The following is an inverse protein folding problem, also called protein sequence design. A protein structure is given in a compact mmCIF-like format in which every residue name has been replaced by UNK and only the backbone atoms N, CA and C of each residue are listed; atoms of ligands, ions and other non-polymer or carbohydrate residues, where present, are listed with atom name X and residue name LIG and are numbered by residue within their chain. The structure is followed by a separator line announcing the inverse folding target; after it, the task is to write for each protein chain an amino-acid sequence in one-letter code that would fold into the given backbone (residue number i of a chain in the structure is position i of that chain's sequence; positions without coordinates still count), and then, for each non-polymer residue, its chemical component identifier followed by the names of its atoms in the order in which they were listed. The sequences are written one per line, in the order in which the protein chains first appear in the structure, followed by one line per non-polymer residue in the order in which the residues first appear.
data_IF_395346279061
#
_entry.id   IF_395346279061
#
_cell.length_a   1.000
_cell.length_b   1.000
_cell.length_c   1.000
_cell.angle_alpha   90.00
_cell.angle_beta   90.00
_cell.angle_gamma   90.00
#
_symmetry.space_group_name_H-M   'P 1'
#
loop_
_entity.id
_entity.type
_entity.pdbx_description
1 polymer ?
#
# COMPACT_ATOMS: atom_id res chain seq x y z
N UNK A 1 -8.79 -11.83 2.24
CA UNK A 1 -8.47 -11.35 3.49
C UNK A 1 -6.90 -12.10 3.46
N UNK A 2 -5.34 -10.94 3.13
CA UNK A 2 -4.19 -11.10 2.50
C UNK A 2 -3.61 -10.61 3.51
N UNK A 3 -2.50 -11.14 3.97
CA UNK A 3 -0.98 -10.56 4.75
C UNK A 3 -0.48 -9.30 4.55
N UNK A 4 -0.59 -8.59 5.05
CA UNK A 4 -0.56 -6.84 4.63
C UNK A 4 1.28 -6.80 4.55
N UNK A 5 1.70 -7.98 4.57
CA UNK A 5 3.45 -7.78 4.77
C UNK A 5 3.89 -7.10 3.60
N UNK A 6 3.79 -7.70 2.52
CA UNK A 6 4.01 -7.38 1.18
C UNK A 6 3.96 -6.17 0.67
N UNK A 7 2.66 -5.06 1.30
CA UNK A 7 2.10 -3.47 0.70
C UNK A 7 2.99 -3.10 1.99
N UNK A 8 3.58 -3.73 3.39
CA UNK A 8 4.40 -2.86 4.32
C UNK A 8 5.21 -3.18 4.00
N UNK A 9 6.40 -3.99 2.35
CA UNK A 9 7.24 -3.62 1.88
C UNK A 9 7.30 -2.21 1.31
N UNK A 10 6.08 -2.18 0.30
CA UNK A 10 6.09 -1.27 -0.82
C UNK A 10 5.82 -0.28 0.36
N UNK A 11 5.11 0.34 1.23
CA UNK A 11 4.66 1.57 2.11
C UNK A 11 6.49 1.96 2.48
N UNK A 12 6.80 0.97 3.13
CA UNK A 12 8.57 1.68 3.82
C UNK A 12 9.44 2.07 3.01
N UNK A 13 9.45 1.21 1.43
CA UNK A 13 10.10 1.74 0.66
C UNK A 13 9.78 3.43 -0.12
N UNK A 14 8.22 3.37 0.01
CA UNK A 14 8.34 4.80 -0.48
C UNK A 14 8.28 5.69 0.61
N UNK A 15 8.15 5.29 2.19
CA UNK A 15 8.86 6.11 3.12
C UNK A 15 9.85 6.73 3.29
N UNK A 16 11.20 5.56 2.85
CA UNK A 16 12.55 6.45 2.99
C UNK A 16 12.95 6.57 1.40
N UNK A 17 12.65 6.15 0.60
CA UNK A 17 13.18 6.26 -0.70
C UNK A 17 12.74 7.70 -1.44
N UNK A 18 11.53 8.31 -1.14
CA UNK A 18 10.93 9.48 -1.46
C UNK A 18 10.59 10.37 -0.30
N UNK A 19 10.39 11.88 -0.69
CA UNK A 19 9.97 12.68 0.56
C UNK A 19 8.44 12.77 0.35
N UNK A 20 8.27 12.99 1.59
CA UNK A 20 6.47 13.07 1.93
C UNK A 20 5.84 13.99 0.94
N UNK A 21 6.33 14.98 0.24
CA UNK A 21 5.56 15.63 -0.29
C UNK A 21 5.52 14.72 -1.73
N UNK A 22 6.53 13.94 -2.16
CA UNK A 22 6.73 13.11 -3.16
C UNK A 22 5.38 12.28 -2.87
N UNK A 23 5.53 11.33 -2.06
CA UNK A 23 4.62 10.11 -1.10
C UNK A 23 2.85 10.80 -1.27
N UNK A 24 2.94 12.20 -1.06
CA UNK A 24 1.61 13.31 -0.95
C UNK A 24 0.75 13.28 -2.52
N UNK A 25 1.62 13.07 -3.40
CA UNK A 25 1.29 12.77 -5.19
C UNK A 25 0.63 11.70 -5.03
N UNK A 26 1.07 10.33 -4.89
CA UNK A 26 0.59 9.23 -5.11
C UNK A 26 -0.65 9.30 -4.21
N UNK A 27 -0.59 9.26 -2.93
CA UNK A 27 -2.29 9.02 -2.21
C UNK A 27 -3.01 10.14 -2.78
N UNK A 28 -2.70 11.18 -3.15
CA UNK A 28 -3.93 12.73 -3.63
C UNK A 28 -4.22 11.68 -4.95
N UNK A 29 -3.96 10.87 -5.83
CA UNK A 29 -4.62 10.47 -7.29
C UNK A 29 -5.66 10.05 -6.82
N UNK A 30 -6.07 8.92 -5.63
CA UNK A 30 -7.38 8.18 -5.29
C UNK A 30 -7.51 8.47 -4.18
N UNK A 31 -9.23 9.01 -3.85
CA UNK A 31 -9.79 9.38 -2.87
C UNK A 31 -9.38 7.91 -1.90
N UNK A 32 -9.40 6.58 -2.83
CA UNK A 32 -9.33 5.65 -1.63
C UNK A 32 -8.01 5.37 -0.81
N UNK A 33 -7.07 6.05 -1.16
CA UNK A 33 -6.03 6.08 0.07
C UNK A 33 -6.43 7.10 0.88
N UNK A 34 -7.10 6.57 2.30
CA UNK A 34 -7.26 7.23 3.56
C UNK A 34 -6.45 7.46 4.59
N UNK A 35 -6.30 7.95 5.16
CA UNK A 35 -5.74 7.70 6.71
C UNK A 35 -5.96 6.36 7.70
N UNK A 36 -6.87 5.75 7.21
CA UNK A 36 -7.32 4.70 7.59
C UNK A 36 -6.51 3.29 7.24
N UNK A 37 -6.29 3.55 5.95
CA UNK A 37 -5.60 2.67 4.93
C UNK A 37 -4.01 2.75 5.32
N UNK A 38 -3.50 3.94 5.08
CA UNK A 38 -2.29 3.99 5.51
C UNK A 38 -1.93 3.57 6.53
N UNK A 39 -2.47 3.79 7.52
CA UNK A 39 -2.29 2.82 9.35
C UNK A 39 -2.23 1.95 9.05
N UNK A 40 -3.06 1.30 8.26
CA UNK A 40 -3.29 -0.57 8.14
C UNK A 40 -2.12 -0.97 7.44
N UNK A 41 -1.64 -0.05 6.82
CA UNK A 41 -0.18 -0.59 5.68
C UNK A 41 0.78 -0.33 6.53
N UNK A 42 0.45 -0.01 8.00
CA UNK A 42 1.63 0.22 8.69
C UNK A 42 2.06 -0.73 9.86
N UNK A 43 0.56 -0.72 10.44
CA UNK A 43 0.14 -1.86 11.24
C UNK A 43 0.90 -3.23 11.39
N UNK A 44 1.50 -3.98 11.78
CA UNK A 44 2.35 -5.16 11.48
C UNK A 44 0.72 -6.39 11.80
N UNK A 45 -0.03 -6.59 12.25
CA UNK A 45 -1.49 -7.26 12.14
C UNK A 45 -2.86 -7.06 11.25
N UNK A 46 -2.79 -6.03 10.35
CA UNK A 46 -3.13 -5.47 9.13
C UNK A 46 -3.50 -6.59 8.50
N UNK A 47 -4.82 -6.68 7.79
CA UNK A 47 -4.95 -7.43 6.47
C UNK A 47 -6.03 -6.34 6.30
N UNK A 48 -5.51 -6.83 4.62
CA UNK A 48 -6.19 -5.91 3.53
C UNK A 48 -6.46 -7.02 2.14
N UNK A 49 -8.23 -6.94 1.90
CA UNK A 49 -8.41 -7.55 1.11
C UNK A 49 -7.66 -7.40 -0.58
N UNK A 50 -8.31 -8.47 -1.78
CA UNK A 50 -7.33 -8.41 -2.79
C UNK A 50 -7.37 -6.92 -3.26
N UNK A 51 -8.84 -6.85 -3.41
CA UNK A 51 -8.80 -5.24 -3.90
C UNK A 51 -8.18 -3.97 -3.74
N UNK A 52 -8.03 -4.05 -2.39
CA UNK A 52 -7.00 -3.32 -1.97
C UNK A 52 -5.35 -3.48 -2.30
N UNK A 53 -5.06 -4.73 -2.12
CA UNK A 53 -3.92 -5.12 -2.54
C UNK A 53 -3.17 -4.45 -4.13
N UNK A 54 -4.62 -4.80 -4.95
CA UNK A 54 -4.38 -4.30 -6.57
C UNK A 54 -4.54 -3.06 -6.59
N UNK A 55 -5.10 -1.85 -5.93
CA UNK A 55 -5.52 -0.59 -6.07
C UNK A 55 -4.49 -0.29 -5.58
N UNK A 56 -3.76 -0.82 -4.39
CA UNK A 56 -2.25 0.21 -3.94
C UNK A 56 -1.09 0.07 -5.02
N UNK A 57 -1.06 -1.53 -5.31
CA UNK A 57 0.29 -1.96 -6.33
C UNK A 57 0.03 -0.92 -7.45
N UNK A 58 -1.03 -1.14 -8.12
CA UNK A 58 -1.44 -0.73 -9.33
C UNK A 58 -0.93 0.94 -9.20
N UNK A 59 -1.36 1.70 -8.92
CA UNK A 59 -1.11 3.22 -8.31
C UNK A 59 0.19 3.16 -7.95
N UNK A 60 1.06 2.34 -7.53
CA UNK A 60 2.07 2.75 -7.20
C UNK A 60 3.13 2.23 -8.55
N UNK A 61 2.95 1.46 -8.80
CA UNK A 61 3.53 1.55 -10.76
C UNK A 61 3.10 2.23 -11.86
N UNK A 62 1.95 3.21 -11.58
CA UNK A 62 1.19 4.34 -12.55
C UNK A 62 2.40 5.52 -11.76
N UNK A 63 1.82 5.66 -10.93
CA UNK A 63 3.06 6.55 -10.28
C UNK A 63 4.62 6.77 -10.45
N UNK A 64 5.09 5.56 -10.19
CA UNK A 64 6.05 5.21 -10.87
C UNK A 64 6.90 5.77 -12.04
N UNK A 65 5.38 5.58 -13.19
CA UNK A 65 5.96 5.83 -14.43
C UNK A 65 5.70 6.92 -14.55
N UNK A 66 5.17 7.75 -14.37
CA UNK A 66 4.85 9.41 -14.37
C UNK A 66 5.69 9.85 -13.78
N UNK A 67 6.60 9.41 -12.74
CA UNK A 67 7.97 9.89 -12.62
C UNK A 67 9.27 9.55 -13.53
N UNK A 68 9.23 8.46 -14.16
CA UNK A 68 10.02 8.02 -15.42
C UNK A 68 10.94 7.14 -14.80
N UNK A 69 10.35 6.83 -13.14
CA UNK A 69 11.26 5.70 -13.18
C UNK A 69 10.54 4.48 -13.10
N UNK A 70 11.47 3.53 -13.15
CA UNK A 70 11.53 1.66 -13.38
C UNK A 70 10.78 1.14 -12.39
N UNK A 71 9.81 0.53 -12.22
CA UNK A 71 8.76 0.18 -11.02
C UNK A 71 9.67 -1.35 -11.19
N UNK A 72 10.53 -1.96 -11.80
CA UNK A 72 11.51 -3.10 -11.22
C UNK A 72 12.67 -2.77 -10.69
N UNK A 73 13.19 -1.50 -10.33
CA UNK A 73 14.15 -1.12 -9.70
C UNK A 73 13.57 -0.88 -8.47
N UNK A 74 12.42 -0.39 -8.14
CA UNK A 74 11.87 -0.01 -6.84
C UNK A 74 11.53 -1.80 -5.90
N UNK A 75 11.35 -2.59 -6.87
CA UNK A 75 11.27 -4.04 -6.41
C UNK A 75 12.43 -4.54 -5.76
N UNK A 76 13.27 -3.78 -6.83
CA UNK A 76 14.99 -4.31 -6.19
C UNK A 76 15.24 -3.57 -5.56
N UNK A 77 15.30 -2.37 -5.01
CA UNK A 77 15.49 -1.60 -3.81
C UNK A 77 14.91 -2.02 -2.26
N UNK A 78 13.83 -2.79 -2.33
CA UNK A 78 13.29 -3.47 -1.58
C UNK A 78 13.92 -4.64 -1.04
N UNK A 79 13.84 -5.80 -2.27
CA UNK A 79 15.13 -6.82 -2.10
C UNK A 79 16.37 -6.42 -1.20
N UNK A 80 17.18 -5.55 -1.73
CA UNK A 80 18.45 -5.02 -1.21
C UNK A 80 18.22 -4.56 0.15
N UNK A 81 17.36 -3.98 0.43
CA UNK A 81 16.88 -3.25 1.70
C UNK A 81 17.07 -4.21 2.45
N UNK A 82 15.80 -5.90 1.94
CA UNK A 82 15.73 -7.18 2.99
C UNK A 82 17.25 -7.47 2.91
N UNK A 83 18.26 -7.83 1.92
CA UNK A 83 19.34 -8.08 2.17
C UNK A 83 20.51 -7.85 3.19
N UNK A 84 20.30 -6.24 3.48
CA UNK A 84 21.38 -5.24 4.55
C UNK A 84 20.40 -5.31 5.54
N UNK A 85 18.93 -6.10 5.92
CA UNK A 85 18.17 -6.23 6.61
C UNK A 85 17.90 -4.47 7.36
N UNK A 86 17.71 -3.14 6.69
CA UNK A 86 17.75 -2.24 6.73
C UNK A 86 16.16 -2.13 6.82
N UNK A 87 15.07 -1.31 7.92
CA UNK A 87 13.74 -1.06 7.24
C UNK A 87 13.09 -2.30 7.54
N UNK A 88 13.80 -3.41 7.79
CA UNK A 88 12.73 -5.02 7.63
C UNK A 88 11.65 -4.97 8.58
N UNK A 89 10.09 -4.99 8.31
CA UNK A 89 9.52 -5.35 9.42
C UNK A 89 9.52 -6.32 10.12
N UNK A 90 10.23 -6.87 11.23
CA UNK A 90 11.30 -8.05 11.42
C UNK A 90 9.69 -8.77 12.68
N UNK A 91 8.86 -7.95 13.09
CA UNK A 91 7.88 -8.99 14.11
C UNK A 91 7.01 -9.69 13.12
N UNK A 92 6.30 -8.35 12.03
CA UNK A 92 5.64 -9.14 10.66
C UNK A 92 5.69 -10.12 10.18
N UNK A 93 7.43 -10.48 9.70
CA UNK A 93 8.42 -11.11 8.84
C UNK A 93 8.23 -12.20 10.10
N UNK A 94 8.81 -12.26 11.21
CA UNK A 94 8.65 -13.52 12.29
C UNK A 94 7.45 -14.40 12.72
N UNK A 95 6.21 -13.59 12.65
CA UNK A 95 5.08 -13.94 13.16
C UNK A 95 4.64 -14.81 11.53
N UNK A 96 4.97 -14.61 10.58
CA UNK A 96 4.58 -15.18 8.91
C UNK A 96 5.28 -16.72 9.28
N UNK A 97 6.65 -16.63 9.84
CA UNK A 97 7.03 -18.24 9.69
C UNK A 97 6.77 -18.64 11.08
N UNK A 98 6.75 -17.95 12.26
CA UNK A 98 6.26 -19.07 13.40
C UNK A 98 5.74 -20.27 12.98
N UNK A 99 5.11 -20.61 12.64
CA UNK A 99 4.38 -22.10 12.40
C UNK A 99 5.55 -22.87 11.64
N UNK A 100 6.58 -22.57 10.94
CA UNK A 100 7.66 -23.03 9.99
C UNK A 100 9.18 -23.18 11.35
N UNK A 101 9.20 -22.38 12.29
CA UNK A 101 10.46 -22.16 13.24
C UNK A 101 11.17 -23.49 13.03
N UNK A 102 10.71 -24.80 13.67
CA UNK A 102 10.99 -26.09 14.01
C UNK A 102 12.09 -26.12 12.50
N UNK A 103 10.85 -26.42 11.50
CA UNK A 103 11.33 -27.12 10.02
C UNK A 103 12.77 -26.54 9.60
N UNK A 104 12.68 -24.66 9.67
CA UNK A 104 13.86 -24.00 9.35
C UNK A 104 14.96 -24.39 10.25
N UNK A 105 14.89 -24.59 11.55
CA UNK A 105 16.12 -25.86 12.74
C UNK A 105 16.43 -27.06 11.78
N UNK A 106 15.49 -27.89 11.41
CA UNK A 106 15.80 -28.93 11.02
C UNK A 106 16.08 -29.50 9.63
N UNK A 107 15.93 -28.45 8.64
CA UNK A 107 16.33 -29.08 7.22
C UNK A 107 17.35 -28.95 6.81
N UNK A 108 18.19 -29.46 5.70
CA UNK A 108 19.17 -29.20 5.45
C UNK A 108 19.73 -28.50 4.25
N UNK A 109 18.00 -28.12 3.83
CA UNK A 109 18.11 -27.07 2.49
C UNK A 109 17.00 -26.41 3.50
N UNK A 110 17.50 -24.48 3.52
CA UNK A 110 16.74 -23.47 3.75
C UNK A 110 16.18 -22.66 2.66
N UNK A 111 17.42 -22.49 1.83
CA UNK A 111 16.25 -22.05 0.58
C UNK A 111 15.47 -22.93 -0.67
N UNK A 112 15.32 -24.19 -0.22
CA UNK A 112 14.39 -25.29 -0.63
C UNK A 112 13.12 -25.35 0.35
N UNK A 113 13.17 -25.10 1.39
CA UNK A 113 12.23 -24.96 2.59
C UNK A 113 11.70 -23.73 1.92
N UNK A 114 12.18 -22.31 1.85
CA UNK A 114 11.46 -21.00 1.73
C UNK A 114 10.51 -21.20 0.81
N UNK A 115 10.65 -21.75 -0.30
CA UNK A 115 9.40 -22.29 -1.67
C UNK A 115 8.87 -23.43 -0.70
N UNK A 116 9.00 -24.10 -0.36
CA UNK A 116 7.98 -25.17 0.15
C UNK A 116 6.86 -25.02 0.86
N UNK A 117 6.83 -23.63 2.14
CA UNK A 117 6.33 -23.22 2.55
C UNK A 117 5.41 -22.56 2.29
N UNK A 118 6.19 -21.56 0.97
CA UNK A 118 4.68 -20.50 0.20
C UNK A 118 3.51 -20.88 0.28
N UNK A 119 2.72 -22.14 -0.43
CA UNK A 119 1.80 -22.63 -0.02
C UNK A 119 0.78 -22.38 1.16
N UNK A 120 1.41 -22.39 2.10
CA UNK A 120 0.96 -22.26 3.36
C UNK A 120 1.63 -20.96 4.08
N UNK A 121 1.62 -20.15 3.75
CA UNK A 121 2.59 -18.77 4.08
C UNK A 121 1.38 -17.86 3.26
N UNK A 122 0.97 -18.02 1.88
CA UNK A 122 0.46 -16.95 1.27
C UNK A 122 -0.99 -18.05 0.45
N UNK A 123 -1.87 -18.37 1.54
CA UNK A 123 -3.21 -18.81 0.86
C UNK A 123 -4.08 -18.67 0.07
N UNK A 124 -3.75 -17.39 -0.87
CA UNK A 124 -4.15 -16.94 -1.95
C UNK A 124 -4.02 -17.21 -3.23
N UNK A 125 -2.28 -17.60 -3.32
CA UNK A 125 -1.97 -18.45 -4.24
C UNK A 125 -2.42 -19.83 -4.00
N UNK A 126 -3.27 -19.98 -4.80
CA UNK A 126 -4.05 -21.12 -5.14
C UNK A 126 -3.13 -22.34 -5.80
N UNK A 127 -3.51 -23.88 -5.39
CA UNK A 127 -2.79 -24.84 -6.15
C UNK A 127 -0.94 -24.96 -6.07
N UNK A 128 -1.13 -24.15 -5.43
CA UNK A 128 0.67 -23.95 -5.14
C UNK A 128 1.53 -25.18 -4.76
N UNK A 129 2.18 -24.95 -5.53
CA UNK A 129 3.41 -26.20 -5.15
C UNK A 129 4.76 -25.88 -5.77
N UNK A 130 5.59 -27.10 -5.36
CA UNK A 130 6.52 -27.37 -6.12
C UNK A 130 6.49 -28.70 -6.99
N UNK A 131 6.64 -28.62 -7.86
CA UNK A 131 6.38 -29.28 -9.56
C UNK A 131 7.58 -30.21 -9.59
N UNK A 132 8.77 -29.64 -9.39
CA UNK A 132 10.33 -30.50 -9.91
C UNK A 132 11.39 -29.49 -8.35
N UNK A 133 11.83 -30.83 -7.81
CA UNK A 133 13.21 -30.74 -7.23
C UNK A 133 14.09 -31.86 -7.58
N UNK A 134 14.83 -31.35 -7.81
CA UNK A 134 15.91 -31.98 -8.47
C UNK A 134 17.27 -31.42 -7.97
N UNK A 135 18.61 -31.90 -7.63
CA UNK A 135 19.96 -31.56 -7.50
C UNK A 135 20.40 -32.13 -8.42
N UNK A 136 21.18 -31.42 -9.19
CA UNK A 136 22.22 -31.38 -10.44
C UNK A 136 23.80 -30.82 -10.21
N UNK A 137 24.63 -31.92 -9.95
CA UNK A 137 25.73 -31.69 -9.38
C UNK A 137 25.76 -30.76 -7.92
N UNK A 138 26.33 -29.99 -7.96
CA UNK A 138 26.27 -28.87 -6.34
C UNK A 138 24.75 -27.67 -6.52
N UNK A 139 23.68 -28.03 -8.12
CA UNK A 139 22.66 -26.81 -8.11
C UNK A 139 21.63 -27.58 -7.91
N UNK A 140 20.85 -26.43 -7.19
CA UNK A 140 19.10 -27.59 -7.27
C UNK A 140 18.27 -26.52 -8.04
N UNK A 141 17.61 -27.58 -8.96
CA UNK A 141 16.46 -26.94 -10.02
C UNK A 141 15.39 -27.26 -9.71
N UNK A 142 14.77 -26.43 -9.07
CA UNK A 142 13.05 -26.19 -8.56
C UNK A 142 12.39 -25.37 -9.75
N UNK A 143 11.26 -26.23 -10.30
CA UNK A 143 10.29 -25.61 -10.49
C UNK A 143 8.39 -25.41 -9.77
N UNK A 144 8.32 -24.19 -9.35
CA UNK A 144 7.47 -23.82 -8.75
C UNK A 144 6.10 -23.38 -9.35
N UNK A 145 5.07 -23.87 -9.00
CA UNK A 145 3.76 -23.21 -9.87
C UNK A 145 2.33 -22.82 -8.54
N UNK A 146 2.22 -21.74 -9.12
CA UNK A 146 0.81 -21.25 -8.23
C UNK A 146 -0.41 -20.72 -9.51
N UNK A 147 -1.44 -20.63 -8.45
CA UNK A 147 -2.53 -19.94 -9.08
C UNK A 147 -3.39 -18.68 -8.96
N UNK A 148 -3.65 -17.53 -9.05
CA UNK A 148 -4.41 -16.87 -8.91
C UNK A 148 -5.89 -17.07 -9.03
N UNK A 149 -6.98 -16.96 -8.71
CA UNK A 149 -8.95 -17.22 -8.67
C UNK A 149 -9.25 -16.73 -9.68
N UNK A 150 -8.73 -15.26 -9.80
CA UNK A 150 -8.25 -14.26 -10.94
C UNK A 150 -7.35 -13.60 -11.37
N UNK A 151 -7.14 -13.85 -12.56
CA UNK A 151 -5.69 -13.69 -13.12
C UNK A 151 -5.58 -11.94 -12.66
N UNK A 152 -4.66 -11.39 -12.05
CA UNK A 152 -4.29 -10.16 -12.21
C UNK A 152 -4.93 -9.61 -10.64
N UNK A 153 -5.25 -10.87 -9.98
CA UNK A 153 -6.49 -10.42 -8.95
C UNK A 153 -5.15 -9.17 -7.62
N UNK A 154 -3.88 -9.42 -7.59
CA UNK A 154 -3.41 -8.37 -6.84
C UNK A 154 -2.79 -7.28 -7.17
N UNK A 155 -2.56 -7.58 -8.56
CA UNK A 155 -1.82 -6.20 -9.05
C UNK A 155 -2.14 -6.56 -10.75
N UNK A 156 -2.20 -5.69 -11.39
CA UNK A 156 -2.10 -5.97 -12.90
C UNK A 156 -1.08 -6.42 -13.57
N UNK A 157 0.19 -6.70 -13.44
CA UNK A 157 1.05 -7.54 -13.77
C UNK A 157 2.01 -8.07 -12.48
N UNK A 158 1.51 -9.55 -11.89
CA UNK A 158 1.98 -9.93 -10.45
C UNK A 158 3.95 -10.22 -10.46
N UNK A 159 4.05 -10.50 -11.76
CA UNK A 159 5.52 -11.11 -12.30
C UNK A 159 6.63 -10.25 -11.22
N UNK A 160 6.96 -9.03 -11.45
CA UNK A 160 7.82 -8.37 -10.83
C UNK A 160 7.50 -8.28 -9.23
N UNK A 161 6.22 -8.62 -8.89
CA UNK A 161 6.02 -8.44 -7.16
C UNK A 161 6.69 -9.91 -6.73
N UNK A 162 5.89 -10.62 -7.16
CA UNK A 162 6.18 -12.09 -7.02
C UNK A 162 7.52 -12.78 -6.78
N UNK A 163 8.57 -12.32 -8.03
CA UNK A 163 9.41 -12.60 -8.03
C UNK A 163 10.23 -11.85 -6.95
N UNK A 164 9.88 -10.74 -6.48
CA UNK A 164 10.25 -9.81 -5.25
C UNK A 164 10.15 -10.65 -4.25
N UNK A 165 9.24 -10.60 -4.28
CA UNK A 165 8.75 -11.32 -2.65
C UNK A 165 9.30 -12.97 -2.28
N UNK A 166 9.77 -13.58 -3.19
CA UNK A 166 9.74 -15.22 -3.34
C UNK A 166 11.35 -14.95 -3.19
N UNK A 167 12.05 -13.73 -3.43
CA UNK A 167 13.53 -13.54 -3.48
C UNK A 167 13.64 -13.21 -2.23
N UNK A 168 13.29 -12.19 -1.26
CA UNK A 168 13.39 -11.97 -0.06
C UNK A 168 13.30 -12.83 1.27
N UNK A 169 12.67 -14.16 0.87
CA UNK A 169 12.90 -15.63 1.34
C UNK A 169 13.88 -15.96 2.40
N UNK A 170 14.93 -16.24 1.24
CA UNK A 170 16.12 -16.88 1.97
C UNK A 170 17.19 -15.52 2.33
N UNK A 171 16.93 -14.42 2.02
CA UNK A 171 17.59 -13.31 2.48
C UNK A 171 17.28 -12.98 4.19
N UNK A 172 15.84 -12.79 4.67
CA UNK A 172 15.43 -12.81 5.69
C UNK A 172 15.81 -14.05 6.70
N UNK A 173 16.25 -15.49 6.13
CA UNK A 173 16.69 -16.31 6.81
C UNK A 173 18.38 -16.36 6.87
N UNK A 174 19.13 -15.86 6.53
CA UNK A 174 20.35 -15.74 7.08
C UNK A 174 21.07 -16.51 5.60
N UNK A 175 20.59 -16.50 4.76
CA UNK A 175 21.04 -17.29 3.10
C UNK A 175 21.29 -15.94 2.65
N UNK A 176 22.06 -16.52 1.31
CA UNK A 176 22.13 -15.78 -0.08
C UNK A 176 20.42 -15.87 -0.55
N UNK A 177 20.67 -14.64 -1.48
CA UNK A 177 19.10 -15.00 -2.88
C UNK A 177 19.55 -16.02 -3.64
N UNK A 178 18.41 -16.44 -4.46
CA UNK A 178 18.34 -17.48 -5.20
C UNK A 178 19.27 -16.65 -6.37
N UNK A 179 20.11 -17.86 -7.25
CA UNK A 179 21.31 -17.47 -8.22
C UNK A 179 20.25 -17.02 -9.45
N UNK A 180 19.49 -17.56 -9.96
CA UNK A 180 18.35 -17.73 -10.64
C UNK A 180 17.00 -17.64 -10.36
N UNK A 181 15.62 -16.63 -10.50
CA UNK A 181 14.52 -16.94 -10.59
C UNK A 181 13.75 -16.49 -11.15
N UNK A 182 13.31 -17.00 -12.31
CA UNK A 182 12.13 -16.68 -12.84
C UNK A 182 10.72 -17.15 -13.57
N UNK A 183 10.16 -16.65 -14.43
CA UNK A 183 8.51 -16.93 -14.70
C UNK A 183 9.33 -18.01 -16.33
N UNK A 184 8.66 -19.13 -16.48
CA UNK A 184 8.41 -19.99 -16.90
C UNK A 184 7.24 -19.64 -17.87
N UNK A 185 5.60 -19.49 -17.21
CA UNK A 185 4.62 -19.47 -17.68
C UNK A 185 3.39 -18.75 -16.28
N UNK A 186 2.86 -17.57 -17.37
CA UNK A 186 1.91 -16.73 -16.46
C UNK A 186 1.23 -16.51 -16.64
N UNK A 187 -0.03 -16.13 -15.59
CA UNK A 187 -1.60 -16.31 -16.13
C UNK A 187 -1.98 -14.96 -16.93
N UNK A 188 -0.95 -14.26 -16.67
CA UNK A 188 -1.08 -12.46 -17.08
C UNK A 188 -0.88 -12.89 -18.84
N UNK A 189 -2.20 -11.97 -19.53
CA UNK A 189 -2.15 -12.45 -20.75
C UNK A 189 -0.63 -11.10 -20.75
N UNK A 190 -0.04 -11.79 -22.60
CA UNK A 190 0.85 -10.81 -22.69
C UNK A 190 0.18 -9.16 -23.32
N UNK A 191 -0.99 -8.72 -23.40
CA UNK A 191 -1.21 -7.25 -23.51
C UNK A 191 -0.99 -6.76 -22.16
N UNK A 192 -1.57 -7.55 -21.39
CA UNK A 192 -1.94 -6.97 -19.78
C UNK A 192 -0.17 -6.61 -19.35
N UNK A 193 0.52 -7.65 -19.71
CA UNK A 193 2.00 -7.35 -18.95
C UNK A 193 2.91 -6.23 -20.00
N UNK A 194 2.11 -5.63 -21.17
CA UNK A 194 2.49 -4.50 -21.88
C UNK A 194 2.23 -3.21 -20.86
N UNK A 195 1.21 -3.54 -19.80
CA UNK A 195 0.59 -2.16 -18.68
C UNK A 195 0.40 -1.05 -19.59
N UNK A 196 0.09 -0.91 -20.76
CA UNK A 196 -0.33 0.13 -22.08
C UNK A 196 0.62 0.66 -22.30
N UNK A 197 1.47 0.60 -21.89
CA UNK A 197 3.18 1.05 -22.17
C UNK A 197 4.07 1.32 -23.78
N UNK A 198 3.40 0.32 -24.33
CA UNK A 198 3.58 -0.37 -25.95
C UNK A 198 2.47 -1.22 -26.31
N UNK A 199 2.19 -0.62 -27.78
CA UNK A 199 0.82 -1.46 -28.60
C UNK A 199 1.97 -2.52 -28.91
N UNK A 200 0.62 -3.85 -29.00
CA UNK A 200 0.92 -4.64 -30.24
C UNK A 200 0.27 -5.28 -30.93
N UNK A 201 0.80 -5.71 -31.72
CA UNK A 201 -0.08 -6.48 -33.13
C UNK A 201 0.29 -8.18 -33.06
N UNK A 202 -1.21 -8.77 -33.13
CA UNK A 202 -1.41 -10.00 -33.11
C UNK A 202 -2.03 -10.01 -34.48
N UNK A 203 -1.09 -11.12 -35.29
CA UNK A 203 -1.37 -11.33 -37.03
C UNK A 203 -2.66 -12.57 -37.05
N UNK A 204 -3.02 -12.56 -38.25
CA UNK A 204 -4.27 -13.74 -38.23
C UNK A 204 -3.02 -15.28 -38.55
N UNK A 205 -1.95 -15.13 -38.47
CA UNK A 205 -0.83 -16.29 -38.68
C UNK A 205 -0.23 -16.64 -36.94
N UNK A 206 -0.82 -15.98 -35.90
CA UNK A 206 -0.37 -15.95 -34.77
C UNK A 206 0.62 -15.01 -34.20
N UNK A 207 1.39 -14.54 -35.12
CA UNK A 207 2.78 -13.62 -34.62
C UNK A 207 2.12 -12.53 -34.09
N UNK A 208 2.90 -12.15 -33.37
CA UNK A 208 2.86 -11.01 -32.15
C UNK A 208 3.97 -9.95 -32.34
N UNK A 209 3.77 -8.94 -32.98
CA UNK A 209 4.48 -7.83 -33.25
C UNK A 209 4.22 -6.75 -31.98
N UNK A 210 5.56 -6.15 -31.15
CA UNK A 210 5.55 -4.35 -31.07
C UNK A 210 6.70 -3.80 -31.50
N UNK A 211 5.77 -2.59 -31.99
CA UNK A 211 6.25 -1.89 -32.53
C UNK A 211 7.10 -2.41 -33.51
N UNK A 212 6.93 -2.52 -34.69
CA UNK A 212 7.04 -3.46 -35.83
C UNK A 212 8.27 -5.07 -35.77
N UNK A 213 8.91 -5.00 -34.43
CA UNK A 213 9.41 -6.04 -34.04
C UNK A 213 9.08 -7.65 -33.95
N UNK A 214 8.83 -8.70 -34.74
CA UNK A 214 8.29 -10.27 -33.99
C UNK A 214 8.76 -10.18 -32.59
N UNK A 215 7.86 -10.30 -31.82
CA UNK A 215 8.33 -10.74 -30.34
C UNK A 215 7.62 -11.35 -29.72
N UNK A 216 6.30 -12.29 -30.04
CA UNK A 216 5.56 -13.52 -29.51
C UNK A 216 5.24 -13.92 -30.66
N UNK A 217 4.67 -15.19 -30.42
CA UNK A 217 4.53 -16.48 -31.59
C UNK A 217 2.78 -16.72 -30.44
N UNK A 218 1.59 -17.02 -30.59
CA UNK A 218 0.57 -18.08 -30.36
C UNK A 218 0.67 -19.46 -30.59
N UNK A 219 0.52 -19.60 -29.34
CA UNK A 219 1.16 -21.72 -28.70
C UNK A 219 0.11 -22.34 -27.89
N UNK A 220 0.30 -23.65 -27.82
CA UNK A 220 -0.59 -23.73 -26.31
C UNK A 220 0.19 -24.12 -24.87
N UNK A 221 -0.56 -24.11 -23.83
CA UNK A 221 0.16 -24.38 -22.97
C UNK A 221 0.80 -25.77 -22.63
N UNK A 222 0.34 -26.42 -23.71
CA UNK A 222 1.01 -27.83 -23.75
C UNK A 222 2.44 -27.91 -24.53
N UNK A 223 2.47 -26.98 -25.22
CA UNK A 223 3.94 -26.69 -25.99
C UNK A 223 4.83 -26.51 -24.75
N UNK A 224 4.16 -25.69 -23.78
CA UNK A 224 5.10 -24.76 -22.75
C UNK A 224 5.42 -26.24 -22.12
N UNK A 225 4.38 -26.86 -21.71
CA UNK A 225 5.13 -28.02 -20.40
C UNK A 225 5.81 -28.86 -21.51
N UNK A 226 5.62 -29.51 -22.21
CA UNK A 226 6.44 -30.45 -23.40
C UNK A 226 7.88 -29.96 -23.52
N UNK A 227 7.83 -28.81 -24.18
CA UNK A 227 9.62 -28.04 -23.53
C UNK A 227 9.89 -27.95 -22.25
N UNK A 228 9.51 -28.21 -21.58
CA UNK A 228 9.92 -28.01 -20.23
C UNK A 228 9.76 -29.98 -19.19
N UNK A 229 9.05 -30.64 -20.05
CA UNK A 229 8.92 -32.08 -19.83
C UNK A 229 8.53 -32.10 -18.56
N UNK A 230 7.13 -31.16 -18.11
CA UNK A 230 6.27 -30.68 -16.99
C UNK A 230 5.18 -32.11 -16.96
N UNK A 231 5.03 -32.45 -16.48
CA UNK A 231 3.76 -33.68 -16.54
C UNK A 231 2.46 -32.49 -16.65
N UNK A 232 1.62 -33.22 -17.02
CA UNK A 232 -0.23 -32.63 -16.29
C UNK A 232 -1.06 -32.97 -17.15
N UNK A 233 -1.68 -33.85 -16.28
CA UNK A 233 -3.10 -34.34 -15.95
C UNK A 233 -4.63 -33.93 -16.86
N UNK A 234 -4.22 -32.38 -17.33
CA UNK A 234 -5.33 -31.83 -17.57
C UNK A 234 -5.41 -31.33 -18.76
N UNK A 235 -5.79 -32.37 -19.82
CA UNK A 235 -5.65 -32.25 -21.25
C UNK A 235 -6.80 -30.38 -21.57
N UNK A 236 -8.15 -30.09 -21.21
CA UNK A 236 -8.32 -29.01 -21.14
C UNK A 236 -7.30 -27.95 -21.22
N UNK A 237 -6.89 -27.82 -20.04
CA UNK A 237 -5.55 -26.86 -19.99
C UNK A 237 -4.65 -27.01 -20.97
N UNK A 238 -4.36 -27.88 -21.50
CA UNK A 238 -2.83 -27.77 -21.90
C UNK A 238 -3.12 -27.39 -23.34
N UNK A 239 -4.49 -27.78 -24.09
CA UNK A 239 -5.34 -26.88 -25.35
C UNK A 239 -5.30 -25.52 -25.34
N UNK A 240 -5.18 -24.74 -24.18
CA UNK A 240 -5.35 -23.28 -23.30
C UNK A 240 -4.20 -22.61 -24.44
N UNK A 241 -4.44 -21.55 -25.51
CA UNK A 241 -3.87 -20.94 -26.48
C UNK A 241 -3.35 -19.94 -24.99
N UNK A 242 -2.21 -19.64 -25.49
CA UNK A 242 -0.83 -18.38 -25.12
C UNK A 242 -0.15 -18.05 -25.83
N UNK A 243 0.37 -16.91 -25.51
CA UNK A 243 1.75 -16.30 -26.58
C UNK A 243 3.26 -16.55 -25.64
N UNK A 244 3.88 -17.14 -26.28
CA UNK A 244 5.41 -17.25 -26.04
C UNK A 244 6.22 -16.10 -26.46
N UNK A 245 7.08 -15.49 -25.38
CA UNK A 245 7.50 -14.21 -26.06
C UNK A 245 9.12 -15.03 -26.66
N UNK A 246 9.34 -14.82 -27.65
CA UNK A 246 10.46 -14.73 -28.27
C UNK A 246 11.81 -13.75 -27.94
N UNK A 247 11.50 -12.77 -27.97
CA UNK A 247 12.58 -11.28 -27.84
C UNK A 247 11.69 -11.14 -25.94
N UNK A 248 12.89 -10.07 -25.76
CA UNK A 248 12.54 -9.28 -24.36
C UNK A 248 11.72 -7.91 -25.04
N UNK A 249 10.41 -7.55 -23.83
CA UNK A 249 10.29 -6.11 -24.43
C UNK A 249 10.48 -5.07 -23.11
N UNK A 250 11.18 -3.80 -23.47
CA UNK A 250 11.03 -3.12 -22.41
C UNK A 250 10.31 -1.69 -22.77
N UNK A 251 10.00 -0.86 -21.93
CA UNK A 251 9.41 0.83 -21.77
C UNK A 251 10.28 1.57 -22.38
N UNK A 252 10.77 2.37 -23.61
CA UNK A 252 11.60 2.83 -23.65
C UNK A 252 11.90 3.96 -22.56
N UNK A 253 11.21 4.36 -22.19
CA UNK A 253 11.18 5.74 -21.19
C UNK A 253 11.83 5.24 -20.00
N UNK A 254 11.37 4.25 -19.13
CA UNK A 254 11.59 3.66 -18.14
C UNK A 254 12.73 2.44 -17.68
N UNK A 255 12.77 1.57 -19.02
CA UNK A 255 13.56 0.79 -19.29
C UNK A 255 12.92 -0.58 -18.21
N UNK A 256 11.62 -0.48 -17.67
CA UNK A 256 10.78 -1.31 -17.31
C UNK A 256 10.17 -2.90 -18.03
N UNK A 257 10.87 -3.72 -17.46
CA UNK A 257 11.15 -5.59 -18.17
C UNK A 257 9.12 -5.33 -18.21
N UNK A 258 8.88 -5.37 -19.42
CA UNK A 258 7.30 -5.43 -19.42
C UNK A 258 7.08 -7.14 -20.29
N UNK A 259 7.81 -7.70 -21.19
CA UNK A 259 8.14 -9.08 -21.76
C UNK A 259 9.23 -9.83 -21.47
N UNK A 260 9.51 -10.95 -20.63
CA UNK A 260 10.42 -11.97 -20.65
C UNK A 260 10.54 -12.84 -21.84
N UNK A 261 11.64 -12.58 -22.41
CA UNK A 261 11.76 -13.65 -23.57
C UNK A 261 11.98 -15.33 -22.77
N UNK A 262 11.19 -16.18 -23.59
CA UNK A 262 10.76 -17.55 -23.02
C UNK A 262 9.77 -17.59 -22.46
N UNK A 263 9.27 -16.70 -21.72
CA UNK A 263 8.44 -16.96 -20.82
C UNK A 263 6.87 -17.21 -21.92
N UNK A 264 5.91 -17.66 -21.35
CA UNK A 264 4.58 -18.24 -22.14
C UNK A 264 3.41 -17.49 -21.49
N UNK A 265 2.81 -16.52 -21.73
CA UNK A 265 1.40 -15.65 -21.14
C UNK A 265 0.46 -16.15 -22.12
N UNK A 266 -0.69 -15.61 -20.41
CA UNK A 266 -1.74 -16.26 -20.85
C UNK A 266 -2.25 -17.16 -20.38
N UNK A 267 -1.43 -18.28 -19.38
CA UNK A 267 -1.58 -19.94 -18.89
C UNK A 267 -3.28 -20.03 -18.18
N UNK A 268 -2.82 -21.20 -17.94
CA UNK A 268 -3.49 -21.44 -16.62
C UNK A 268 -3.27 -21.35 -15.69
N UNK A 269 -1.53 -21.78 -14.99
CA UNK A 269 -1.05 -21.77 -13.91
C UNK A 269 0.28 -20.19 -14.29
N UNK A 270 0.55 -19.96 -13.14
CA UNK A 270 1.85 -19.43 -13.02
C UNK A 270 2.67 -20.55 -12.82
N UNK A 271 4.44 -20.72 -13.35
CA UNK A 271 5.42 -21.34 -12.93
C UNK A 271 6.45 -20.57 -12.64
N UNK A 272 7.05 -20.84 -12.12
CA UNK A 272 8.82 -20.39 -11.63
C UNK A 272 9.72 -20.95 -11.80
N UNK A 273 10.89 -21.04 -12.72
CA UNK A 273 11.91 -21.61 -12.95
C UNK A 273 13.03 -21.09 -11.30
N UNK A 274 13.55 -22.19 -10.67
CA UNK A 274 14.34 -21.06 -9.46
C UNK A 274 15.77 -22.61 -9.75
N UNK A 275 16.71 -21.91 -9.61
CA UNK A 275 18.09 -22.27 -9.58
C UNK A 275 18.76 -21.99 -8.61
N UNK A 276 19.84 -22.70 -8.01
CA UNK A 276 20.22 -22.15 -6.36
C UNK A 276 21.43 -23.68 -5.73
N UNK A 277 22.51 -23.13 -5.49
CA UNK A 277 22.93 -24.07 -4.46
C UNK A 277 22.55 -24.95 -3.71
N UNK A 278 22.44 -26.32 -3.78
CA UNK A 278 21.98 -27.20 -2.90
C UNK A 278 22.48 -26.84 -1.63
N UNK A 279 21.43 -27.41 -0.40
CA UNK A 279 22.23 -27.76 1.05
C UNK A 279 22.63 -26.72 1.47
N UNK A 280 22.12 -25.82 1.32
CA UNK A 280 22.48 -24.49 2.10
C UNK A 280 21.42 -24.69 3.41
N UNK A 281 22.72 -24.91 4.52
CA UNK A 281 22.11 -24.83 5.59
C UNK A 281 22.32 -23.18 6.65
N UNK A 282 21.58 -22.84 7.61
CA UNK A 282 21.68 -21.58 8.22
C UNK A 282 21.21 -22.36 9.46
N UNK A 283 22.56 -22.48 10.43
CA UNK A 283 22.46 -22.95 11.72
C UNK A 283 21.55 -22.21 12.91
N UNK A 284 21.48 -20.84 12.48
CA UNK A 284 20.90 -19.62 13.53
C UNK A 284 20.04 -18.65 12.12
N UNK A 285 18.86 -19.57 11.51
CA UNK A 285 18.40 -18.84 10.52
C UNK A 285 17.93 -17.37 10.43
N UNK A 286 17.04 -17.38 11.85
CA UNK A 286 16.47 -16.34 12.56
C UNK A 286 16.64 -15.13 13.16
N UNK A 287 18.25 -15.67 13.34
CA UNK A 287 19.27 -14.90 14.37
C UNK A 287 19.42 -13.11 13.78
N UNK A 288 19.00 -12.71 12.36
CA UNK A 288 19.47 -11.12 12.02
C UNK A 288 17.99 -10.65 12.10
N UNK A 289 16.77 -11.20 11.91
CA UNK A 289 15.36 -11.19 12.21
C UNK A 289 15.33 -11.01 14.10
N UNK A 290 15.84 -11.77 14.65
CA UNK A 290 15.39 -11.73 15.88
C UNK A 290 16.61 -9.93 16.75
N UNK A 291 17.67 -10.08 16.08
CA UNK A 291 18.55 -8.74 16.54
C UNK A 291 18.09 -7.38 15.59
N UNK A 292 17.21 -7.59 14.44
CA UNK A 292 16.88 -6.80 14.31
C UNK A 292 15.44 -6.55 14.98
N UNK A 293 14.38 -7.34 15.45
CA UNK A 293 13.05 -6.97 16.44
C UNK A 293 13.89 -6.40 17.45
N UNK A 294 14.98 -6.30 18.14
CA UNK A 294 15.55 -5.69 19.21
C UNK A 294 16.24 -4.30 19.07
N UNK A 295 16.54 -4.51 17.83
CA UNK A 295 17.09 -2.58 17.38
C UNK A 295 15.93 -1.55 16.76
N UNK A 296 15.27 -2.15 15.93
CA UNK A 296 14.11 -1.86 15.74
C UNK A 296 13.66 -0.65 17.19
N UNK A 297 13.37 -1.18 18.14
CA UNK A 297 13.08 -0.35 19.38
C UNK A 297 13.80 0.55 19.34
N UNK A 298 14.58 0.87 18.90
CA UNK A 298 15.43 1.79 19.39
C UNK A 298 15.88 2.73 18.30
N UNK A 299 16.32 2.55 17.21
CA UNK A 299 17.21 3.90 16.07
C UNK A 299 16.27 3.41 15.02
N UNK A 300 15.96 2.39 14.31
CA UNK A 300 16.02 2.17 12.84
C UNK A 300 14.95 2.86 12.14
N UNK A 301 13.73 2.55 13.17
CA UNK A 301 12.17 3.23 12.84
C UNK A 301 11.95 4.41 12.80
N UNK A 302 12.49 5.40 13.86
CA UNK A 302 12.41 6.54 13.78
C UNK A 302 12.13 7.75 12.58
N UNK A 303 13.32 7.29 11.76
CA UNK A 303 13.01 8.29 10.31
C UNK A 303 11.47 7.77 9.58
N UNK A 304 11.36 6.79 9.51
CA UNK A 304 9.79 5.92 8.84
C UNK A 304 8.57 6.30 10.10
N UNK A 305 9.00 6.35 10.88
CA UNK A 305 7.63 6.37 11.89
C UNK A 305 7.21 8.02 11.70
N UNK A 306 8.85 9.30 11.52
CA UNK A 306 8.25 10.44 11.50
C UNK A 306 7.88 10.79 10.04
N UNK A 307 8.70 10.05 8.97
CA UNK A 307 7.62 10.13 7.80
C UNK A 307 6.07 9.81 7.02
N UNK A 308 6.18 8.79 7.83
CA UNK A 308 4.45 8.00 8.41
C UNK A 308 3.75 9.41 9.38
N UNK A 309 4.17 9.64 10.47
CA UNK A 309 3.24 11.18 11.02
C UNK A 309 3.42 12.04 10.44
N UNK A 310 4.23 12.66 9.33
CA UNK A 310 4.00 13.58 8.51
C UNK A 310 3.01 13.47 7.85
N UNK A 311 3.23 12.67 6.75
CA UNK A 311 2.25 11.39 5.78
C UNK A 311 1.09 11.73 6.24
N UNK A 312 0.61 11.32 7.07
CA UNK A 312 -0.73 11.20 7.82
C UNK A 312 -1.07 12.60 8.25
N UNK A 313 -0.10 13.23 8.80
CA UNK A 313 -0.96 15.09 8.87
C UNK A 313 -0.93 15.43 7.55
N UNK A 314 -0.23 15.47 6.14
CA UNK A 314 -0.22 15.76 5.04
C UNK A 314 -1.72 15.96 4.45
N UNK A 315 -1.76 14.55 4.80
CA UNK A 315 -3.57 13.71 4.18
C UNK A 315 -4.71 14.18 5.18
N UNK A 316 -4.10 14.49 6.32
CA UNK A 316 -5.73 15.30 7.32
C UNK A 316 -5.86 16.89 6.40
N UNK A 317 -6.64 16.97 5.44
CA UNK A 317 -7.43 18.02 5.09
C UNK A 317 -7.04 18.85 6.15
N UNK A 318 -6.64 19.66 5.76
CA UNK A 318 -6.47 21.72 6.90
C UNK A 318 -7.29 22.16 6.53
N UNK A 319 -7.89 22.86 7.33
CA UNK A 319 -8.93 24.02 7.55
C UNK A 319 -7.83 25.09 7.83
N UNK A 320 -8.13 26.58 7.25
CA UNK A 320 -7.51 27.43 7.25
C UNK A 320 -8.98 28.53 7.94
N UNK A 321 -8.86 28.97 9.35
CA UNK A 321 -9.48 29.93 10.13
C UNK A 321 -9.37 30.95 10.40
N UNK A 322 -9.45 32.10 10.05
CA UNK A 322 -8.77 33.17 10.44
C UNK A 322 -10.30 34.25 10.95
N UNK A 323 -9.80 34.41 12.21
CA UNK A 323 -9.99 35.36 13.34
C UNK A 323 -10.60 37.34 12.60
N UNK A 324 -11.17 37.98 12.52
CA UNK A 324 -10.83 39.58 11.98
C UNK A 324 -11.08 40.35 13.34
N UNK A 325 -10.13 41.13 13.83
CA UNK A 325 -10.20 41.51 15.23
C UNK A 325 -11.28 43.08 14.79
N UNK A 326 -10.95 43.54 13.78
CA UNK A 326 -11.52 44.73 13.25
C UNK A 326 -13.24 44.88 13.13
N UNK A 327 -13.42 43.65 12.79
CA UNK A 327 -15.31 43.10 12.61
C UNK A 327 -15.76 42.20 13.41
N UNK A 328 -15.22 41.56 14.03
CA UNK A 328 -15.71 40.47 14.61
C UNK A 328 -16.12 39.37 14.13
N UNK A 329 -15.37 38.99 13.07
CA UNK A 329 -15.67 38.01 11.93
C UNK A 329 -14.53 36.93 12.24
N UNK A 330 -15.20 35.98 11.50
CA UNK A 330 -14.31 34.30 11.57
C UNK A 330 -14.68 34.42 9.62
N UNK A 331 -14.33 33.98 9.25
CA UNK A 331 -13.60 32.91 7.75
C UNK A 331 -13.39 31.66 7.79
N UNK A 332 -13.38 31.17 6.38
CA UNK A 332 -12.98 29.59 7.14
C UNK A 332 -12.59 29.63 5.20
N UNK A 333 -11.05 29.54 4.86
CA UNK A 333 -10.86 28.95 3.62
C UNK A 333 -11.16 30.34 2.82
N UNK A 334 -10.43 31.49 3.65
CA UNK A 334 -11.41 32.70 3.06
C UNK A 334 -12.77 33.12 2.32
N UNK A 335 -13.71 32.26 3.29
CA UNK A 335 -15.12 32.64 2.64
C UNK A 335 -15.56 32.71 3.86
N UNK A 336 -16.48 33.93 4.17
CA UNK A 336 -16.81 34.33 5.61
C UNK A 336 -17.97 33.62 5.97
N UNK A 337 -17.66 33.11 7.43
CA UNK A 337 -18.67 31.93 8.13
C UNK A 337 -19.89 32.69 8.74
N UNK A 338 -19.45 34.06 9.68
CA UNK A 338 -20.12 34.35 10.72
C UNK A 338 -19.21 35.04 11.45
N UNK A 339 -20.03 36.52 11.93
CA UNK A 339 -19.88 37.47 12.47
C UNK A 339 -20.49 38.16 14.15
N UNK A 340 -19.81 38.90 14.68
CA UNK A 340 -19.91 39.23 16.27
C UNK A 340 -19.70 37.83 17.47
N UNK A 341 -20.62 37.94 17.77
CA UNK A 341 -20.60 37.03 19.23
C UNK A 341 -20.36 35.72 18.93
N UNK A 342 -21.50 35.29 17.58
CA UNK A 342 -20.93 33.68 16.84
C UNK A 342 -19.71 33.85 17.02
N UNK A 343 -18.94 34.58 16.32
CA UNK A 343 -17.91 34.71 15.81
C UNK A 343 -16.52 34.49 17.39
N UNK A 344 -17.04 35.25 18.31
CA UNK A 344 -16.33 35.32 19.61
C UNK A 344 -16.41 33.77 20.17
N UNK A 345 -17.60 33.06 20.42
CA UNK A 345 -17.60 32.14 20.59
C UNK A 345 -16.77 31.02 20.09
N UNK A 346 -16.78 31.00 18.69
CA UNK A 346 -15.94 29.99 18.49
C UNK A 346 -14.29 30.27 18.43
N UNK A 347 -14.35 31.69 18.23
CA UNK A 347 -12.72 31.95 18.19
C UNK A 347 -12.22 31.10 20.04
N UNK A 348 -12.50 31.54 20.89
CA UNK A 348 -12.44 31.33 22.17
C UNK A 348 -12.57 29.85 22.34
N UNK A 349 -13.35 29.10 21.72
CA UNK A 349 -13.23 27.67 21.80
C UNK A 349 -12.05 27.10 20.42
N UNK A 350 -11.54 27.83 19.30
CA UNK A 350 -10.58 27.66 18.57
C UNK A 350 -8.93 27.60 19.61
N UNK A 351 -9.30 28.67 20.02
CA UNK A 351 -7.74 29.14 21.04
C UNK A 351 -7.57 28.48 21.63
N UNK A 352 -8.46 28.04 22.75
CA UNK A 352 -8.66 26.54 23.74
C UNK A 352 -8.29 25.32 23.11
N UNK A 353 -8.72 24.79 22.11
CA UNK A 353 -8.47 23.65 21.44
C UNK A 353 -7.46 23.64 21.04
N UNK A 354 -6.38 25.03 20.45
CA UNK A 354 -5.35 24.57 19.95
C UNK A 354 -4.13 24.95 21.24
N UNK A 355 -4.02 25.61 21.86
CA UNK A 355 -3.58 25.89 22.73
C UNK A 355 -3.51 24.15 24.20
N UNK A 356 -5.03 23.70 24.31
CA UNK A 356 -4.76 22.48 24.90
C UNK A 356 -5.39 21.14 24.49
N UNK A 357 -5.79 21.45 23.56
CA UNK A 357 -6.36 19.68 22.81
C UNK A 357 -7.59 19.27 23.17
N UNK A 358 -8.02 20.16 23.75
CA UNK A 358 -9.69 20.49 24.67
C UNK A 358 -10.71 20.14 24.12
N UNK A 359 -11.27 18.60 23.93
CA UNK A 359 -12.77 18.87 22.79
C UNK A 359 -13.93 19.36 23.96
N UNK A 360 -14.17 18.63 25.27
CA UNK A 360 -15.25 18.65 25.66
C UNK A 360 -15.47 20.25 26.76
N UNK A 361 -16.32 21.18 26.28
CA UNK A 361 -16.87 22.18 26.57
C UNK A 361 -18.52 21.71 27.75
N UNK A 362 -18.01 23.22 28.79
CA UNK A 362 -19.24 22.88 29.55
C UNK A 362 -19.85 24.26 29.18
N UNK A 363 -21.41 24.90 29.13
CA UNK A 363 -22.55 26.24 28.51
C UNK A 363 -21.70 27.32 29.54
N UNK A 364 -21.76 27.08 31.12
CA UNK A 364 -21.22 27.76 32.24
C UNK A 364 -19.63 28.84 31.98
N UNK A 365 -18.75 28.15 32.03
CA UNK A 365 -17.77 28.46 30.99
C UNK A 365 -17.77 29.63 30.56
N UNK A 366 -18.46 29.46 28.83
CA UNK A 366 -18.63 30.66 27.80
C UNK A 366 -19.63 31.53 28.15
N UNK A 367 -20.58 31.15 29.48
CA UNK A 367 -21.48 32.29 29.63
C UNK A 367 -20.53 33.55 30.99
N UNK A 368 -19.65 32.99 31.40
CA UNK A 368 -18.97 33.65 32.86
C UNK A 368 -17.45 34.60 31.66
N UNK A 369 -17.33 34.04 30.06
CA UNK A 369 -16.51 35.04 29.81
C UNK A 369 -16.67 36.36 29.23
N UNK A 370 -15.98 37.10 29.83
CA UNK A 370 -16.25 38.77 29.53
C UNK A 370 -16.14 39.35 28.08
N UNK A 371 -14.97 38.40 27.41
CA UNK A 371 -14.95 38.12 25.75
C UNK A 371 -15.91 37.67 25.50
N UNK A 372 -17.14 37.05 25.79
CA UNK A 372 -17.77 36.03 24.21
C UNK A 372 -19.38 37.01 25.23
N UNK A 373 -19.42 37.57 26.66
CA UNK A 373 -21.01 37.37 26.87
C UNK A 373 -20.58 39.44 27.49
N UNK A 374 -20.76 40.01 26.81
CA UNK A 374 -21.09 41.73 27.30
C UNK A 374 -22.03 41.93 28.38
N UNK A 375 -23.67 40.99 28.69
CA UNK A 375 -24.45 41.11 29.75
C UNK A 375 -24.18 40.25 30.56
N UNK A 376 -23.60 39.54 31.91
CA UNK A 376 -23.77 38.94 32.48
C UNK A 376 -24.91 38.34 32.83
N UNK A 377 -25.73 39.36 33.42
CA UNK A 377 -27.41 39.56 33.87
C UNK A 377 -28.39 38.53 32.63
N UNK A 378 -28.37 38.86 31.51
CA UNK A 378 -29.07 38.13 30.55
C UNK A 378 -28.52 37.62 29.58
N UNK A 379 -27.74 36.56 29.40
CA UNK A 379 -26.42 36.16 28.43
C UNK A 379 -27.58 35.42 27.55
N UNK A 380 -27.75 36.01 26.35
CA UNK A 380 -28.49 34.97 25.17
C UNK A 380 -27.53 33.93 24.99
N UNK A 381 -27.22 33.47 25.53
CA UNK A 381 -25.84 32.70 25.14
C UNK A 381 -26.29 31.35 24.27
N UNK A 382 -27.22 30.29 25.01
CA UNK A 382 -27.75 29.63 24.02
C UNK A 382 -28.23 29.84 22.56
N UNK A 383 -29.05 30.76 22.67
CA UNK A 383 -29.67 31.26 21.02
C UNK A 383 -28.42 31.66 20.05
N UNK A 384 -27.37 31.94 20.43
CA UNK A 384 -25.97 32.43 19.91
C UNK A 384 -24.95 30.77 19.35
N UNK A 385 -25.18 30.47 20.50
CA UNK A 385 -24.55 29.23 20.12
C UNK A 385 -25.18 28.35 19.32
N UNK A 386 -26.64 28.11 19.66
CA UNK A 386 -27.31 27.56 18.51
C UNK A 386 -26.91 28.14 17.17
N UNK A 387 -26.58 29.23 17.10
CA UNK A 387 -26.58 30.09 15.57
C UNK A 387 -25.17 29.40 15.26
N UNK A 388 -23.80 29.41 16.21
CA UNK A 388 -22.62 29.06 15.92
C UNK A 388 -22.87 27.69 15.16
N UNK A 389 -23.88 26.66 15.92
CA UNK A 389 -23.88 25.25 15.35
C UNK A 389 -24.60 25.39 13.95
N UNK A 390 -26.00 26.38 13.67
CA UNK A 390 -26.27 25.99 12.37
C UNK A 390 -25.03 26.44 11.66
N UNK A 391 -24.47 27.51 11.68
CA UNK A 391 -23.25 27.95 10.71
C UNK A 391 -22.05 26.80 10.35
N UNK A 392 -21.75 26.00 11.46
CA UNK A 392 -20.75 24.83 11.37
C UNK A 392 -21.26 23.70 11.01
N UNK A 393 -22.19 23.52 11.59
CA UNK A 393 -22.85 21.83 11.02
C UNK A 393 -23.58 21.96 9.63
N UNK A 394 -24.47 23.06 9.39
CA UNK A 394 -25.63 22.98 8.76
C UNK A 394 -26.61 23.32 9.10
N UNK A 395 -27.79 23.53 8.05
CA UNK A 395 -29.34 23.88 8.52
C UNK A 395 -29.61 22.88 7.18
N UNK A 396 -31.00 21.88 7.90
CA UNK A 396 -31.79 21.44 7.13
C UNK A 396 -33.17 21.55 6.93
N UNK A 397 -33.74 22.84 7.34
CA UNK A 397 -34.55 23.58 7.37
C UNK A 397 -34.56 24.00 5.69
N UNK A 398 -35.58 23.56 5.40
CA UNK A 398 -36.09 22.80 3.58
C UNK A 398 -36.63 24.35 3.03
N UNK A 399 -36.52 25.95 3.76
CA UNK A 399 -36.63 27.21 3.30
C UNK A 399 -35.03 28.07 3.16
N UNK A 400 -33.57 27.18 3.57
CA UNK A 400 -32.77 27.91 3.44
C UNK A 400 -31.77 26.95 3.87
N UNK A 401 -31.55 26.03 2.82
CA UNK A 401 -30.89 25.05 3.81
C UNK A 401 -28.77 25.39 3.12
N UNK A 402 -28.31 24.82 3.95
CA UNK A 402 -26.46 25.31 4.13
C UNK A 402 -26.09 23.94 4.87
N UNK A 403 -25.10 23.85 3.86
CA UNK A 403 -24.11 23.02 4.17
C UNK A 403 -22.96 23.49 4.95
N UNK A 404 -23.09 24.73 5.93
CA UNK A 404 -22.00 25.05 6.89
C UNK A 404 -20.35 24.83 6.33
N UNK A 405 -19.98 24.64 7.68
CA UNK A 405 -18.13 23.49 7.63
C UNK A 405 -18.23 22.19 8.02
N UNK A 406 -19.27 21.46 8.33
CA UNK A 406 -19.15 20.36 9.06
C UNK A 406 -18.48 19.18 8.48
N UNK A 407 -17.46 19.17 7.45
CA UNK A 407 -16.61 18.39 6.57
C UNK A 407 -15.78 18.98 7.04
N UNK A 408 -15.05 19.86 7.84
CA UNK A 408 -13.83 20.34 8.47
C UNK A 408 -13.77 19.94 9.80
N UNK A 409 -15.11 20.00 10.29
CA UNK A 409 -15.38 20.47 11.76
C UNK A 409 -17.07 20.80 12.43
N UNK A 410 -17.52 20.37 13.41
CA UNK A 410 -18.41 20.05 13.58
C UNK A 410 -18.67 20.23 15.04
N UNK A 411 -19.56 20.83 15.68
CA UNK A 411 -20.05 20.94 17.16
C UNK A 411 -21.44 20.18 17.55
N UNK A 412 -20.98 19.05 18.84
CA UNK A 412 -22.15 17.99 19.01
C UNK A 412 -22.72 18.63 20.43
N UNK A 413 -23.90 18.45 20.91
CA UNK A 413 -24.32 18.36 22.23
C UNK A 413 -24.10 17.72 22.79
N UNK A 414 -23.63 17.66 23.70
CA UNK A 414 -23.49 16.60 25.40
C UNK A 414 -24.75 17.02 26.33
N UNK A 415 -25.12 15.30 26.62
CA UNK A 415 -26.44 15.51 27.13
C UNK A 415 -26.70 16.26 28.91
N UNK A 416 -25.13 16.65 28.97
CA UNK A 416 -25.05 17.62 30.58
C UNK A 416 -25.04 18.88 30.72
N UNK A 417 -25.40 19.51 29.71
CA UNK A 417 -25.65 20.68 29.50
C UNK A 417 -24.34 21.65 28.72
N UNK A 418 -23.64 20.37 27.96
CA UNK A 418 -22.42 21.36 27.37
C UNK A 418 -21.99 20.74 25.88
N UNK A 419 -21.22 21.08 25.40
CA UNK A 419 -21.44 20.59 24.22
C UNK A 419 -19.61 20.21 23.60
N UNK A 420 -19.40 19.09 22.72
CA UNK A 420 -18.26 19.34 22.23
C UNK A 420 -17.62 19.58 20.91
N UNK A 421 -16.60 20.07 20.51
CA UNK A 421 -15.97 19.91 19.45
C UNK A 421 -15.18 19.22 18.47
N UNK A 422 -15.54 18.56 18.08
CA UNK A 422 -14.82 17.70 16.96
C UNK A 422 -14.25 17.79 15.79
N UNK A 423 -12.76 18.32 15.78
CA UNK A 423 -12.21 18.40 14.22
C UNK A 423 -12.34 16.70 13.93
N UNK A 424 -12.68 17.11 12.42
CA UNK A 424 -12.86 16.08 11.22
C UNK A 424 -11.43 16.65 10.49
N UNK A 425 -10.91 17.59 10.84
CA UNK A 425 -9.01 17.85 9.73
C UNK A 425 -8.58 19.16 10.71
N UNK A 426 -7.29 18.87 10.27
CA UNK A 426 -6.30 19.96 10.68
C UNK A 426 -6.80 20.99 10.60
N UNK A 427 -6.79 22.04 11.98
CA UNK A 427 -7.13 23.21 11.70
C UNK A 427 -6.11 23.90 12.06
N UNK A 428 -5.41 25.25 11.14
CA UNK A 428 -4.47 26.32 10.99
C UNK A 428 -5.62 27.09 11.74
N UNK A 429 -5.88 28.11 12.91
CA UNK A 429 -6.42 29.11 13.27
C UNK A 429 -5.06 30.15 13.34
N UNK A 430 -5.77 31.37 12.94
CA UNK A 430 -5.29 32.41 12.62
C UNK A 430 -5.98 33.88 13.48
N UNK A 431 -5.40 34.70 13.78
CA UNK A 431 -6.05 36.60 13.86
C UNK A 431 -5.30 37.27 13.48
N UNK A 432 -5.93 38.14 12.89
CA UNK A 432 -5.77 39.51 12.22
C UNK A 432 -6.53 40.87 12.69
#
# INVERSE_FOLDING_TARGET
MLSSLFLQFIHIELLISYSVKDVLTLVKRDPRFTVKLLNELNFEDSVVDEGSHRFIADNVVAWLYERGENPDEFVERIVKRCASFEAVPARSVLRSYLPFVSSFYSTDDVRALCLEIIPKRYPFLKQAAVIKNEVVGEDRDMMFIFRFDTPSALVSNPMRWILGMFRVGPLLLSTPAYEHMSYIASQTSFIETLEKRVNAEIKDDGTVYVNGKLVGKSVTFGECLDARNIKWDNDVERSVGCVLALDDVFDEKTGAHLVQKGCYYGTPANILDVKFKANVKAPEPFLKLMSSVVKQEFAAWAPIQKAQEQLLDAMNDSVTIVYYKSDESISVNNKHLMRNVPARILRNLLREYIATGREEYENREFKRDPAICMDPLRPNFESRLNRVIAHINGSDDPNKPSEGVKKYFEIERHRRGGFRFVPKCKIIFREE
#
